data_IF_643702331781
#
_entry.id   IF_643702331781
#
_cell.length_a   1.000
_cell.length_b   1.000
_cell.length_c   1.000
_cell.angle_alpha   90.00
_cell.angle_beta   90.00
_cell.angle_gamma   90.00
#
_symmetry.space_group_name_H-M   'P 1'
#
loop_
_entity.id
_entity.type
_entity.pdbx_description
1 polymer ?
#
# COMPACT_ATOMS: atom_id res chain seq x y z
N UNK A 1 -2.34 -23.46 75.19
CA UNK A 1 -1.46 -22.84 73.84
C UNK A 1 -2.60 -24.11 73.22
N UNK A 2 -3.28 -23.80 72.31
CA UNK A 2 -3.88 -25.02 71.61
C UNK A 2 -3.75 -24.36 69.99
N UNK A 3 -3.10 -24.89 69.22
CA UNK A 3 -2.40 -25.05 67.75
C UNK A 3 -3.50 -25.85 67.08
N UNK A 4 -5.04 -25.20 66.10
CA UNK A 4 -5.30 -25.75 65.16
C UNK A 4 -4.27 -25.54 63.89
N UNK A 5 -4.50 -27.00 63.50
CA UNK A 5 -3.99 -26.96 61.49
C UNK A 5 -5.24 -26.80 61.03
N UNK A 6 -5.09 -25.51 60.43
CA UNK A 6 -5.79 -25.40 58.72
C UNK A 6 -4.96 -25.94 57.41
N UNK A 7 -5.42 -26.99 57.55
CA UNK A 7 -5.39 -27.40 55.52
C UNK A 7 -5.85 -26.76 55.13
N UNK A 8 -4.99 -26.27 53.66
CA UNK A 8 -5.47 -25.52 52.67
C UNK A 8 -4.89 -26.85 51.81
N UNK A 9 -6.70 -26.46 50.83
CA UNK A 9 -6.61 -27.41 49.85
C UNK A 9 -6.19 -26.58 48.60
N UNK A 10 -5.15 -26.54 47.96
CA UNK A 10 -4.52 -25.93 46.62
C UNK A 10 -5.27 -26.59 45.76
N UNK A 11 -6.47 -26.21 44.98
CA UNK A 11 -6.94 -26.49 43.72
C UNK A 11 -6.12 -26.02 42.40
N UNK A 12 -5.67 -26.90 41.92
CA UNK A 12 -4.44 -26.88 40.56
C UNK A 12 -5.70 -26.77 39.42
N UNK A 13 -5.99 -25.50 38.85
CA UNK A 13 -6.45 -25.52 37.82
C UNK A 13 -5.89 -25.34 36.49
N UNK A 14 -5.89 -27.00 35.32
CA UNK A 14 -5.39 -27.16 35.17
C UNK A 14 -5.50 -26.43 33.50
N UNK A 15 -5.23 -24.74 33.14
CA UNK A 15 -5.67 -24.74 31.74
C UNK A 15 -5.07 -25.44 30.89
N UNK A 16 -6.09 -26.27 30.19
CA UNK A 16 -5.59 -26.31 28.85
C UNK A 16 -5.77 -25.26 27.78
N UNK A 17 -4.77 -24.47 27.01
CA UNK A 17 -5.10 -23.86 26.15
C UNK A 17 -5.43 -24.73 24.86
N UNK A 18 -6.54 -24.94 24.74
CA UNK A 18 -7.39 -25.38 23.55
C UNK A 18 -6.55 -24.50 22.56
N UNK A 19 -5.31 -25.09 21.59
CA UNK A 19 -5.02 -24.11 20.41
C UNK A 19 -6.31 -24.26 19.66
N UNK A 20 -6.78 -23.10 18.92
CA UNK A 20 -8.34 -23.08 17.84
C UNK A 20 -7.77 -23.41 16.71
N UNK A 21 -7.80 -24.39 15.71
CA UNK A 21 -7.36 -25.00 14.44
C UNK A 21 -7.43 -23.48 13.95
N UNK A 22 -6.28 -23.42 13.09
CA UNK A 22 -6.41 -22.43 11.89
C UNK A 22 -7.20 -22.92 10.28
N UNK A 23 -7.87 -22.06 9.67
CA UNK A 23 -8.45 -21.90 8.61
C UNK A 23 -7.04 -21.86 7.40
N UNK A 24 -6.87 -22.58 6.53
CA UNK A 24 -6.26 -22.89 5.74
C UNK A 24 -6.46 -21.55 4.83
N UNK A 25 -5.29 -20.73 4.19
CA UNK A 25 -5.27 -19.13 3.94
C UNK A 25 -6.16 -19.52 2.01
N UNK A 26 -6.83 -18.85 1.58
CA UNK A 26 -7.14 -17.90 0.28
C UNK A 26 -6.30 -17.87 -0.65
N UNK A 27 -6.72 -18.92 -1.54
CA UNK A 27 -6.09 -18.72 -2.91
C UNK A 27 -6.67 -18.14 -4.08
N UNK A 28 -6.05 -17.98 -5.03
CA UNK A 28 -6.54 -17.29 -6.48
C UNK A 28 -5.79 -17.59 -7.60
N UNK A 29 -6.96 -18.38 -8.17
CA UNK A 29 -6.74 -19.00 -9.42
C UNK A 29 -5.70 -18.21 -10.76
N UNK A 30 -6.28 -16.67 -10.49
CA UNK A 30 -5.48 -15.67 -11.55
C UNK A 30 -4.68 -14.79 -10.73
N UNK A 31 -5.28 -14.54 -10.01
CA UNK A 31 -4.53 -13.95 -8.76
C UNK A 31 -4.47 -11.80 -9.80
N UNK A 32 -3.91 -11.34 -8.95
CA UNK A 32 -2.98 -9.61 -9.37
C UNK A 32 -2.33 -9.97 -10.63
N UNK A 33 -2.44 -8.70 -11.06
CA UNK A 33 -2.02 -8.91 -12.65
C UNK A 33 -2.47 -7.82 -13.68
N UNK A 34 -1.49 -7.63 -14.93
CA UNK A 34 -2.81 -7.01 -15.59
C UNK A 34 -3.27 -7.92 -16.69
N UNK A 35 -4.62 -7.22 -16.90
CA UNK A 35 -5.66 -8.20 -17.78
C UNK A 35 -6.58 -6.95 -18.67
N UNK A 36 -6.85 -7.93 -19.55
CA UNK A 36 -7.26 -7.35 -20.73
C UNK A 36 -8.87 -7.51 -21.13
N UNK A 37 -9.30 -8.04 -20.91
CA UNK A 37 -10.98 -8.13 -20.44
C UNK A 37 -11.54 -8.90 -19.50
N UNK A 38 -12.81 -8.55 -18.71
CA UNK A 38 -13.59 -9.23 -17.37
C UNK A 38 -13.83 -10.32 -17.61
N UNK A 39 -13.26 -11.04 -16.42
CA UNK A 39 -13.40 -12.20 -16.09
C UNK A 39 -14.33 -12.60 -14.66
N UNK A 40 -14.13 -13.79 -14.22
CA UNK A 40 -14.48 -14.80 -12.71
C UNK A 40 -13.01 -14.90 -12.25
N UNK A 41 -12.75 -14.17 -11.69
CA UNK A 41 -11.49 -15.20 -10.24
C UNK A 41 -12.63 -16.18 -9.54
N UNK A 42 -11.51 -16.93 -9.20
CA UNK A 42 -11.91 -18.10 -8.20
C UNK A 42 -10.96 -17.79 -7.04
N UNK A 43 -11.58 -17.56 -6.16
CA UNK A 43 -10.98 -18.09 -4.22
C UNK A 43 -11.83 -19.31 -3.83
N UNK A 44 -10.41 -20.00 -3.39
CA UNK A 44 -10.13 -21.24 -2.66
C UNK A 44 -10.03 -21.15 -1.32
N UNK A 45 -9.92 -22.06 -0.56
CA UNK A 45 -9.85 -22.35 0.82
C UNK A 45 -9.62 -24.10 0.85
N UNK A 46 -8.12 -24.40 1.38
CA UNK A 46 -8.61 -26.08 1.59
C UNK A 46 -8.98 -26.37 2.75
N UNK A 47 -9.77 -25.56 4.09
CA UNK A 47 -10.42 -25.78 4.95
C UNK A 47 -11.99 -26.27 4.38
N UNK A 48 -12.48 -27.27 4.50
CA UNK A 48 -13.78 -27.63 3.93
C UNK A 48 -14.83 -27.12 5.00
N UNK A 49 -15.93 -26.97 4.74
CA UNK A 49 -16.84 -26.10 5.12
C UNK A 49 -16.85 -24.33 5.96
N UNK A 50 -15.23 -23.88 5.06
CA UNK A 50 -15.03 -22.69 5.42
C UNK A 50 -16.10 -21.90 4.85
N UNK A 51 -16.07 -20.38 4.99
CA UNK A 51 -16.70 -19.35 4.41
C UNK A 51 -15.83 -18.42 3.90
N UNK A 52 -15.65 -18.02 2.55
CA UNK A 52 -14.85 -16.71 2.23
C UNK A 52 -15.88 -16.05 1.72
N UNK A 53 -14.99 -14.79 2.69
CA UNK A 53 -15.52 -13.34 2.53
C UNK A 53 -14.76 -12.14 1.99
N UNK A 54 -15.80 -11.30 1.35
CA UNK A 54 -14.80 -10.49 0.75
C UNK A 54 -15.44 -9.35 0.13
N UNK A 55 -14.79 -8.37 -0.41
CA UNK A 55 -14.96 -6.86 -0.50
C UNK A 55 -14.37 -6.25 -1.66
N UNK A 56 -15.06 -5.61 -2.25
CA UNK A 56 -14.46 -4.96 -3.79
C UNK A 56 -14.03 -2.76 -3.81
N UNK A 57 -14.28 -2.81 -2.95
CA UNK A 57 -14.05 -1.30 -2.30
C UNK A 57 -13.14 -0.35 -1.99
N UNK A 58 -12.27 -1.88 -1.37
CA UNK A 58 -11.03 -1.69 -0.59
C UNK A 58 -11.14 -1.97 0.40
N UNK A 59 -11.96 -1.14 1.21
CA UNK A 59 -12.42 -1.58 2.87
C UNK A 59 -12.09 -3.18 3.13
N UNK A 60 -12.12 -3.44 4.87
CA UNK A 60 -11.50 -4.97 5.42
C UNK A 60 -12.62 -5.62 5.24
N UNK A 61 -12.95 -7.18 5.08
CA UNK A 61 -14.21 -7.71 4.95
C UNK A 61 -14.76 -7.85 6.15
N UNK A 62 -14.04 -7.58 7.37
CA UNK A 62 -14.09 -8.30 8.82
C UNK A 62 -15.01 -7.32 9.05
N UNK A 63 -15.34 -5.78 8.68
CA UNK A 63 -15.68 -5.42 8.96
C UNK A 63 -16.94 -4.07 8.30
N UNK A 64 -16.62 -4.50 7.09
CA UNK A 64 -17.27 -3.99 6.10
C UNK A 64 -18.67 -4.24 5.85
N UNK A 65 -20.00 -3.38 5.40
CA UNK A 65 -21.07 -3.45 5.42
C UNK A 65 -21.14 -3.62 3.72
N UNK A 66 -20.18 -3.55 2.89
CA UNK A 66 -20.42 -4.09 1.33
C UNK A 66 -19.49 -5.83 0.96
N UNK A 67 -19.72 -6.19 2.23
CA UNK A 67 -18.90 -7.43 2.11
C UNK A 67 -19.68 -8.29 1.44
N UNK A 68 -19.19 -9.42 1.01
CA UNK A 68 -19.78 -10.36 0.15
C UNK A 68 -18.97 -11.78 0.61
N UNK A 69 -20.31 -12.79 0.43
CA UNK A 69 -19.31 -14.19 1.40
C UNK A 69 -20.19 -14.97 0.45
N UNK A 70 -19.99 -16.55 0.22
CA UNK A 70 -19.70 -17.68 0.29
C UNK A 70 -18.96 -18.70 -0.05
N UNK A 71 -19.44 -20.10 -0.15
CA UNK A 71 -18.41 -21.19 -0.06
C UNK A 71 -17.26 -21.23 -1.25
N UNK A 72 -16.01 -21.84 -0.44
CA UNK A 72 -15.08 -22.77 -1.36
C UNK A 72 -15.73 -23.79 -2.57
N UNK A 73 -15.10 -23.54 -3.58
CA UNK A 73 -14.67 -22.16 -4.72
C UNK A 73 -15.96 -21.14 -4.62
N UNK A 74 -15.27 -19.92 -4.68
CA UNK A 74 -16.27 -18.79 -4.53
C UNK A 74 -16.16 -18.30 -6.41
N UNK A 75 -16.56 -17.73 -7.12
CA UNK A 75 -16.54 -17.22 -8.30
C UNK A 75 -16.85 -15.42 -7.83
N UNK A 76 -15.83 -14.36 -8.28
CA UNK A 76 -15.98 -13.00 -8.10
C UNK A 76 -15.81 -12.44 -9.51
N UNK A 77 -16.40 -11.47 -10.18
CA UNK A 77 -16.91 -10.99 -11.12
C UNK A 77 -15.53 -9.60 -11.04
N UNK A 78 -14.86 -9.79 -11.93
CA UNK A 78 -13.69 -8.98 -11.85
C UNK A 78 -13.74 -8.21 -13.63
N UNK A 79 -14.62 -6.72 -13.19
CA UNK A 79 -14.89 -5.88 -14.09
C UNK A 79 -14.57 -4.42 -13.83
N UNK A 80 -13.49 -4.42 -14.36
CA UNK A 80 -13.15 -2.20 -14.30
C UNK A 80 -14.92 -2.09 -14.46
N UNK A 81 -15.85 -1.88 -15.23
CA UNK A 81 -17.05 -0.70 -15.37
C UNK A 81 -17.61 -1.64 -14.92
N UNK A 82 -17.97 -2.49 -13.85
CA UNK A 82 -18.98 -2.81 -12.82
C UNK A 82 -18.99 -1.47 -11.47
N UNK A 83 -20.14 -1.31 -11.38
CA UNK A 83 -20.43 -0.19 -9.46
C UNK A 83 -20.90 -1.03 -8.78
N UNK A 84 -20.94 -2.56 -8.98
CA UNK A 84 -21.92 -3.28 -7.83
C UNK A 84 -20.84 -3.13 -6.71
N UNK A 85 -21.05 -2.71 -5.58
CA UNK A 85 -20.03 -2.69 -4.40
C UNK A 85 -18.65 -2.34 -4.56
N UNK A 86 -18.60 -1.84 -5.50
CA UNK A 86 -17.07 -1.03 -5.68
C UNK A 86 -17.29 0.58 -6.85
N UNK A 87 -16.38 1.27 -5.81
CA UNK A 87 -15.86 2.70 -7.32
C UNK A 87 -15.99 2.29 -8.25
N UNK A 88 -16.31 2.82 -9.50
CA UNK A 88 -15.74 2.73 -11.22
C UNK A 88 -13.99 3.01 -10.94
N UNK A 89 -13.62 2.48 -10.56
CA UNK A 89 -11.87 2.49 -10.89
C UNK A 89 -11.31 1.46 -12.15
N UNK A 90 -10.40 1.83 -12.89
CA UNK A 90 -9.30 1.34 -13.66
C UNK A 90 -9.34 -0.23 -12.90
N UNK A 91 -8.44 -0.19 -12.13
CA UNK A 91 -8.09 -1.59 -11.00
C UNK A 91 -9.29 -1.71 -10.26
N UNK A 92 -9.50 -3.35 -10.54
CA UNK A 92 -10.61 -4.06 -9.45
C UNK A 92 -9.58 -4.27 -8.67
N UNK A 93 -10.20 -4.57 -7.22
CA UNK A 93 -9.59 -4.70 -5.82
C UNK A 93 -10.86 -5.77 -5.13
N UNK A 94 -10.14 -6.70 -4.98
CA UNK A 94 -10.46 -7.94 -3.96
C UNK A 94 -9.74 -7.83 -2.80
N UNK A 95 -10.71 -7.48 -1.92
CA UNK A 95 -9.77 -7.99 -0.49
C UNK A 95 -10.69 -9.18 -0.01
N UNK A 96 -10.24 -10.55 0.10
CA UNK A 96 -10.70 -11.45 0.99
C UNK A 96 -9.74 -11.88 2.31
N UNK A 97 -10.88 -13.08 2.96
CA UNK A 97 -10.41 -13.99 3.95
C UNK A 97 -11.58 -14.89 4.09
N UNK A 98 -10.97 -15.92 5.03
CA UNK A 98 -11.64 -17.39 5.08
C UNK A 98 -12.30 -17.48 6.59
N UNK A 99 -13.29 -18.13 7.04
CA UNK A 99 -13.48 -18.48 8.37
C UNK A 99 -14.20 -19.36 8.71
N UNK A 100 -14.56 -19.89 9.78
CA UNK A 100 -14.76 -21.22 10.32
C UNK A 100 -15.70 -21.14 11.40
N UNK A 101 -16.30 -21.80 12.01
CA UNK A 101 -17.00 -21.73 13.36
C UNK A 101 -15.81 -22.47 14.72
N UNK A 102 -15.27 -21.50 15.47
CA UNK A 102 -14.67 -22.28 16.78
C UNK A 102 -13.14 -22.42 16.02
N UNK A 103 -12.68 -21.87 14.53
CA UNK A 103 -11.63 -21.91 14.38
C UNK A 103 -10.77 -20.27 13.98
N UNK A 104 -9.61 -20.24 14.22
CA UNK A 104 -8.69 -18.75 13.74
C UNK A 104 -9.21 -18.70 12.41
N UNK A 105 -9.57 -17.78 11.97
CA UNK A 105 -9.62 -17.15 10.80
C UNK A 105 -8.29 -16.93 10.09
N UNK A 106 -8.28 -16.69 8.60
CA UNK A 106 -6.82 -15.99 7.81
C UNK A 106 -6.84 -14.67 8.20
N UNK A 107 -5.84 -14.28 7.49
CA UNK A 107 -5.24 -12.67 7.08
C UNK A 107 -6.37 -12.44 6.37
N UNK A 108 -6.67 -11.15 5.62
CA UNK A 108 -7.11 -10.61 4.51
C UNK A 108 -5.99 -10.25 3.16
N UNK A 109 -6.10 -10.96 2.64
CA UNK A 109 -5.17 -11.35 0.95
C UNK A 109 -6.02 -10.13 0.42
N UNK A 110 -5.07 -9.23 -0.66
CA UNK A 110 -5.28 -8.22 -1.86
C UNK A 110 -5.08 -8.79 -2.41
N UNK A 111 -5.87 -8.18 -3.66
CA UNK A 111 -5.59 -8.86 -5.13
C UNK A 111 -6.00 -7.51 -6.31
N UNK A 112 -5.08 -6.96 -6.83
CA UNK A 112 -5.27 -5.92 -7.54
C UNK A 112 -5.44 -6.31 -9.24
N UNK A 113 -6.43 -6.15 -9.45
CA UNK A 113 -6.01 -6.83 -10.87
C UNK A 113 -6.81 -5.36 -12.28
N UNK A 114 -5.69 -5.02 -13.08
CA UNK A 114 -5.29 -3.83 -13.60
C UNK A 114 -5.68 -4.04 -14.99
N UNK A 115 -6.95 -2.97 -15.59
CA UNK A 115 -6.95 -3.00 -17.19
C UNK A 115 -6.56 -2.14 -17.47
N UNK A 116 -5.52 -1.85 -18.30
CA UNK A 116 -4.86 -0.71 -18.98
C UNK A 116 -5.64 0.28 -19.92
N UNK A 117 -6.26 -0.75 -20.68
CA UNK A 117 -7.69 0.28 -21.50
C UNK A 117 -8.30 0.60 -20.68
N UNK A 118 -8.85 0.68 -19.50
CA UNK A 118 -9.33 1.73 -18.37
C UNK A 118 -8.48 2.40 -17.88
N UNK A 119 -7.68 2.69 -17.44
CA UNK A 119 -6.68 3.42 -17.32
C UNK A 119 -6.27 4.77 -18.00
N UNK A 120 -6.25 4.15 -19.85
CA UNK A 120 -5.94 5.08 -20.75
C UNK A 120 -6.87 6.34 -20.82
N UNK A 121 -8.36 5.27 -20.42
CA UNK A 121 -9.80 6.49 -20.14
C UNK A 121 -10.01 6.82 -18.63
N UNK A 122 -9.27 7.13 -17.79
CA UNK A 122 -9.52 7.31 -16.40
C UNK A 122 -10.16 8.67 -16.52
N UNK A 123 -11.29 9.09 -16.11
CA UNK A 123 -11.73 10.26 -16.30
C UNK A 123 -11.46 11.14 -14.89
N UNK A 124 -11.41 12.20 -15.25
CA UNK A 124 -11.34 13.93 -13.91
C UNK A 124 -12.20 13.83 -12.88
N UNK A 125 -14.03 13.24 -13.59
CA UNK A 125 -14.63 13.00 -12.83
C UNK A 125 -14.00 11.47 -11.24
N UNK A 126 -14.99 11.79 -9.77
CA UNK A 126 -15.17 10.89 -9.08
C UNK A 126 -15.54 9.39 -9.75
N UNK A 127 -14.60 8.62 -9.26
CA UNK A 127 -15.13 7.01 -9.51
C UNK A 127 -16.29 6.88 -8.33
N UNK A 128 -16.65 7.43 -8.08
CA UNK A 128 -17.59 7.28 -7.19
C UNK A 128 -18.07 6.12 -5.66
N UNK A 129 -18.45 5.91 -5.19
CA UNK A 129 -18.21 4.77 -4.20
C UNK A 129 -17.37 5.02 -2.50
N UNK A 130 -17.38 6.50 -2.59
CA UNK A 130 -16.68 6.91 -1.32
C UNK A 130 -15.62 7.98 -1.51
N UNK A 131 -14.89 7.91 -3.10
CA UNK A 131 -14.18 8.90 -3.38
C UNK A 131 -15.05 9.92 -3.93
N UNK A 132 -13.65 11.37 -3.28
CA UNK A 132 -14.57 12.31 -3.28
C UNK A 132 -15.03 13.22 -4.07
N UNK A 133 -16.67 13.62 -4.56
CA UNK A 133 -17.23 13.99 -5.54
C UNK A 133 -16.60 15.06 -6.51
N UNK A 134 -15.97 16.21 -5.59
CA UNK A 134 -15.16 17.35 -6.29
C UNK A 134 -13.58 17.45 -6.90
N UNK A 135 -13.38 16.03 -6.10
CA UNK A 135 -12.25 16.21 -6.28
C UNK A 135 -11.27 16.83 -4.95
N UNK A 136 -11.98 16.78 -4.13
CA UNK A 136 -11.78 17.39 -3.01
C UNK A 136 -12.04 17.12 -1.52
N UNK A 137 -11.73 17.09 -0.54
CA UNK A 137 -12.14 17.46 0.97
C UNK A 137 -11.68 18.53 2.07
N UNK A 138 -11.88 18.71 2.73
CA UNK A 138 -11.31 19.98 3.46
C UNK A 138 -10.53 20.68 2.62
N UNK A 139 -9.44 21.26 2.74
CA UNK A 139 -8.46 21.96 2.08
C UNK A 139 -7.76 20.87 0.81
N UNK A 140 -8.02 19.85 0.87
CA UNK A 140 -7.37 19.04 0.02
C UNK A 140 -7.98 18.81 -1.22
N UNK A 141 -6.96 19.10 -2.48
CA UNK A 141 -7.49 18.96 -3.97
C UNK A 141 -6.65 17.39 -4.75
N UNK A 142 -7.60 16.61 -5.25
CA UNK A 142 -7.20 15.57 -6.18
C UNK A 142 -6.77 15.81 -7.57
N UNK A 143 -6.72 14.83 -8.49
CA UNK A 143 -6.44 15.10 -9.54
C UNK A 143 -6.69 13.38 -9.77
N UNK A 144 -8.04 13.15 -10.69
CA UNK A 144 -8.34 11.33 -10.76
C UNK A 144 -7.88 11.34 -12.26
N UNK A 145 -7.87 12.37 -13.25
CA UNK A 145 -8.11 11.89 -14.59
C UNK A 145 -6.73 11.89 -14.97
N UNK A 146 -6.56 10.97 -16.21
CA UNK A 146 -5.08 10.84 -17.01
C UNK A 146 -5.70 11.80 -17.77
N UNK A 147 -3.96 13.10 -18.28
CA UNK A 147 -4.32 13.68 -19.47
C UNK A 147 -5.00 13.20 -20.40
N UNK A 148 -5.83 13.16 -20.97
CA UNK A 148 -6.17 13.13 -22.50
C UNK A 148 -5.52 13.38 -23.80
N UNK A 149 -5.41 15.23 -23.57
CA UNK A 149 -4.71 15.47 -24.56
C UNK A 149 -3.16 14.67 -24.48
N UNK A 150 -2.49 13.78 -23.70
CA UNK A 150 -1.17 12.98 -23.96
C UNK A 150 -1.52 11.53 -24.03
N UNK A 151 -2.57 11.22 -23.81
CA UNK A 151 -3.37 9.87 -24.12
C UNK A 151 -3.64 9.85 -25.47
N UNK A 152 -4.09 11.03 -26.00
CA UNK A 152 -4.62 10.56 -27.89
C UNK A 152 -3.48 11.94 -28.42
N UNK A 153 -2.21 12.01 -28.11
CA UNK A 153 -1.06 12.46 -28.71
C UNK A 153 -0.90 11.80 -30.04
N UNK A 154 -0.36 12.20 -31.14
CA UNK A 154 -0.47 10.83 -32.52
C UNK A 154 1.12 10.38 -32.07
N UNK A 155 2.22 11.01 -31.39
CA UNK A 155 3.36 10.82 -30.97
C UNK A 155 3.13 9.32 -29.97
N UNK A 156 2.63 9.69 -29.33
CA UNK A 156 2.23 8.94 -27.86
C UNK A 156 1.70 8.08 -27.74
N UNK A 157 -0.19 8.16 -28.63
CA UNK A 157 -0.76 6.78 -28.40
C UNK A 157 -0.81 5.77 -28.51
N UNK A 158 0.32 5.10 -29.71
CA UNK A 158 0.22 3.94 -29.77
C UNK A 158 1.17 3.07 -28.91
N UNK A 159 1.59 4.10 -28.34
CA UNK A 159 2.80 3.70 -27.13
C UNK A 159 2.59 3.27 -25.77
N UNK A 160 1.37 4.04 -25.49
CA UNK A 160 0.31 4.25 -24.32
C UNK A 160 0.49 2.92 -23.08
N UNK A 161 -0.43 2.29 -23.71
CA UNK A 161 -0.68 0.52 -23.52
C UNK A 161 0.68 0.11 -22.98
N UNK A 162 2.09 0.59 -23.80
CA UNK A 162 3.45 -0.47 -23.15
C UNK A 162 4.07 0.72 -22.72
N UNK A 163 3.77 2.28 -22.39
CA UNK A 163 4.26 3.18 -21.61
C UNK A 163 3.77 2.82 -20.22
N UNK A 164 3.03 2.32 -20.06
CA UNK A 164 1.89 1.41 -18.46
C UNK A 164 1.81 0.17 -18.26
N UNK A 165 2.83 -0.09 -18.87
CA UNK A 165 3.62 -1.60 -18.42
C UNK A 165 4.86 -1.43 -18.53
N UNK A 166 5.73 -0.42 -18.91
CA UNK A 166 7.36 0.05 -18.90
C UNK A 166 8.19 -0.48 -17.65
N UNK A 167 7.59 -0.28 -16.38
CA UNK A 167 8.15 -0.53 -14.93
C UNK A 167 6.81 -1.26 -14.49
N UNK A 168 7.18 -2.12 -12.92
CA UNK A 168 6.14 -2.21 -12.38
C UNK A 168 5.39 -1.36 -11.36
N UNK A 169 4.12 -1.89 -11.10
CA UNK A 169 3.16 -1.43 -10.52
C UNK A 169 3.58 -1.73 -8.89
N UNK A 170 2.74 -0.72 -8.35
CA UNK A 170 2.73 -1.40 -6.75
C UNK A 170 0.98 -0.47 -6.31
N UNK A 171 0.34 -1.51 -5.87
CA UNK A 171 -1.43 -1.00 -5.33
C UNK A 171 -1.22 -0.77 -4.34
N UNK A 172 -1.73 0.47 -4.26
CA UNK A 172 -1.70 1.25 -1.80
C UNK A 172 -3.22 0.78 -2.05
N UNK A 173 -4.10 -0.28 -1.39
CA UNK A 173 -5.16 0.16 -0.34
C UNK A 173 -5.74 0.14 0.97
N UNK A 174 -6.84 0.55 0.69
CA UNK A 174 -7.01 1.04 2.21
C UNK A 174 -8.92 1.10 2.56
N UNK A 175 -9.21 1.39 3.27
CA UNK A 175 -10.68 1.93 3.17
C UNK A 175 -10.54 3.37 2.82
N UNK A 176 -11.97 3.61 2.11
CA UNK A 176 -11.83 5.01 1.77
C UNK A 176 -12.04 5.74 2.53
N UNK A 177 -13.01 5.34 3.91
CA UNK A 177 -12.81 6.41 5.05
C UNK A 177 -11.84 6.54 5.18
N UNK A 178 -10.84 5.94 5.56
CA UNK A 178 -9.47 6.15 6.29
C UNK A 178 -8.35 6.36 5.60
N UNK A 179 -8.94 7.14 3.92
CA UNK A 179 -8.39 7.75 2.71
C UNK A 179 -8.97 9.50 3.17
N UNK A 180 -9.91 9.12 2.82
CA UNK A 180 -11.10 10.68 2.72
C UNK A 180 -11.86 10.79 3.64
N UNK A 181 -12.19 10.35 4.88
CA UNK A 181 -12.78 10.98 6.28
C UNK A 181 -12.34 12.44 5.97
N UNK A 182 -13.31 13.49 6.07
CA UNK A 182 -12.61 14.77 6.89
C UNK A 182 -12.30 14.97 7.93
N UNK A 183 -12.27 14.31 9.16
CA UNK A 183 -12.09 14.29 10.97
C UNK A 183 -10.70 13.80 10.55
N UNK A 184 -10.48 12.30 10.01
CA UNK A 184 -9.43 11.79 10.44
C UNK A 184 -8.17 11.28 8.96
N UNK A 185 -9.43 10.96 8.25
CA UNK A 185 -9.17 10.93 6.90
C UNK A 185 -7.36 10.91 6.26
N UNK A 186 -6.56 10.16 6.10
CA UNK A 186 -5.23 10.30 6.09
C UNK A 186 -4.80 11.26 4.54
N UNK A 187 -5.66 11.11 3.53
CA UNK A 187 -5.39 12.17 2.05
C UNK A 187 -6.84 13.57 2.85
N UNK A 188 -7.29 13.13 3.09
CA UNK A 188 -8.14 14.20 3.66
C UNK A 188 -7.18 15.49 4.76
N UNK A 189 -6.40 15.13 5.08
CA UNK A 189 -5.48 15.89 6.34
C UNK A 189 -4.14 15.64 6.45
N UNK A 190 -3.53 15.94 5.35
CA UNK A 190 -2.44 15.51 4.63
C UNK A 190 -0.93 16.05 5.64
N UNK A 191 -1.22 17.22 6.50
CA UNK A 191 -0.54 17.97 7.06
C UNK A 191 -0.49 17.27 8.51
N UNK A 192 -1.22 16.54 8.57
CA UNK A 192 -1.18 16.07 9.91
C UNK A 192 0.29 14.77 10.25
N UNK A 193 0.76 14.48 11.17
CA UNK A 193 2.18 13.72 11.05
C UNK A 193 1.81 13.16 12.63
N UNK A 194 2.83 12.16 12.52
CA UNK A 194 2.76 11.15 13.58
C UNK A 194 2.30 10.22 13.74
N UNK A 195 2.37 9.09 14.34
CA UNK A 195 1.84 7.90 14.59
C UNK A 195 0.62 7.30 14.47
N UNK A 196 -0.37 8.54 15.43
CA UNK A 196 -1.46 8.52 15.10
C UNK A 196 -2.31 8.85 13.64
N UNK A 197 -2.03 9.25 12.80
CA UNK A 197 -1.85 9.45 11.45
C UNK A 197 -1.90 8.46 10.46
N UNK A 198 -1.04 7.12 10.95
CA UNK A 198 -1.25 6.13 10.10
C UNK A 198 -2.52 5.01 9.67
N UNK A 199 -2.79 5.20 8.92
CA UNK A 199 -3.87 3.80 8.41
C UNK A 199 -3.47 2.95 7.82
N UNK A 200 -4.67 1.58 8.55
CA UNK A 200 -4.09 -0.01 8.16
C UNK A 200 -4.49 -0.13 6.65
N UNK A 201 -3.48 -0.79 5.66
CA UNK A 201 -3.71 -0.67 4.24
C UNK A 201 -2.89 -2.74 3.66
N UNK A 202 -2.95 -2.44 2.73
CA UNK A 202 -2.51 -3.21 1.78
C UNK A 202 -1.48 -3.37 0.59
N UNK A 203 -0.28 -3.44 0.33
CA UNK A 203 0.64 -3.05 -0.38
C UNK A 203 1.04 -3.85 -1.08
N UNK A 204 0.87 -3.84 -2.34
CA UNK A 204 0.72 -5.62 -3.73
C UNK A 204 1.91 -4.78 -4.66
N UNK A 205 2.88 -5.52 -5.18
CA UNK A 205 4.06 -5.43 -6.16
C UNK A 205 3.43 -6.15 -7.24
N UNK A 206 2.94 -5.28 -8.46
CA UNK A 206 2.65 -6.15 -9.52
C UNK A 206 3.65 -5.93 -10.71
N UNK A 207 4.07 -7.21 -11.24
CA UNK A 207 5.25 -6.94 -12.22
C UNK A 207 4.62 -7.34 -13.84
N UNK A 208 4.62 -6.29 -14.99
CA UNK A 208 4.35 -6.36 -15.95
C UNK A 208 4.18 -7.91 -16.77
N UNK A 209 5.64 -8.77 -16.42
CA UNK A 209 5.98 -9.43 -17.29
C UNK A 209 5.35 -11.23 -16.25
N UNK A 210 4.64 -11.00 -15.42
CA UNK A 210 3.85 -11.74 -14.50
C UNK A 210 4.78 -12.69 -13.70
N UNK A 211 5.98 -12.23 -13.34
CA UNK A 211 7.13 -12.46 -12.38
C UNK A 211 5.83 -12.02 -10.58
N UNK A 212 6.04 -13.42 -10.11
CA UNK A 212 5.84 -13.27 -9.13
C UNK A 212 6.80 -11.97 -8.27
N UNK A 213 5.68 -11.26 -7.31
CA UNK A 213 5.82 -9.85 -6.65
C UNK A 213 5.65 -9.96 -5.14
N UNK A 214 4.61 -9.39 -4.29
CA UNK A 214 4.28 -9.44 -3.40
C UNK A 214 3.09 -9.03 -2.95
N UNK A 215 2.57 -9.61 -1.66
CA UNK A 215 1.30 -8.46 -0.91
C UNK A 215 2.18 -8.66 0.74
N UNK A 216 1.41 -7.46 1.06
CA UNK A 216 1.71 -7.62 2.58
C UNK A 216 0.97 -6.00 3.01
N UNK A 217 0.16 -6.61 4.30
CA UNK A 217 -0.34 -5.76 5.08
C UNK A 217 0.73 -4.58 5.74
N UNK A 218 -0.12 -3.46 5.25
CA UNK A 218 1.02 -2.48 6.30
C UNK A 218 0.44 -1.13 6.62
N UNK A 219 1.22 -0.45 7.74
CA UNK A 219 0.46 1.36 8.07
C UNK A 219 0.82 2.42 6.79
N UNK A 220 0.15 2.99 6.40
CA UNK A 220 0.37 3.71 5.41
C UNK A 220 0.22 5.04 6.32
N UNK A 221 1.28 6.47 5.68
CA UNK A 221 1.31 7.65 6.46
C UNK A 221 1.71 8.41 5.11
N UNK A 222 1.64 9.74 5.19
CA UNK A 222 1.77 10.74 4.42
C UNK A 222 3.21 10.92 4.70
N UNK A 223 4.24 11.78 3.57
CA UNK A 223 5.56 12.17 4.42
C UNK A 223 5.60 13.20 3.60
N UNK A 224 6.95 13.85 3.98
CA UNK A 224 7.07 15.30 3.24
C UNK A 224 6.65 16.56 3.86
N UNK A 225 7.52 17.67 3.89
CA UNK A 225 7.13 18.85 4.05
C UNK A 225 6.48 19.78 2.98
N UNK A 226 6.89 19.64 1.83
CA UNK A 226 6.59 20.60 0.62
C UNK A 226 4.64 19.41 0.09
N UNK A 227 5.12 18.48 -0.44
CA UNK A 227 4.20 17.38 -0.68
C UNK A 227 2.90 17.66 0.18
N UNK A 228 3.04 17.83 1.88
CA UNK A 228 1.85 17.68 1.98
C UNK A 228 0.84 18.86 2.54
N UNK A 229 1.57 19.69 1.49
CA UNK A 229 0.82 20.85 1.35
C UNK A 229 -0.62 20.20 0.83
N UNK A 230 -2.08 20.60 1.10
CA UNK A 230 -3.19 20.50 0.65
C UNK A 230 -3.49 20.67 -1.10
N UNK A 231 -2.68 21.86 -1.31
CA UNK A 231 -2.79 21.98 -2.75
C UNK A 231 -2.03 21.58 -3.30
N UNK A 232 -0.94 20.35 -2.99
CA UNK A 232 -0.71 19.34 -3.81
C UNK A 232 -1.26 18.24 -4.00
N UNK A 233 -1.94 17.92 -4.89
CA UNK A 233 -2.73 16.28 -5.37
C UNK A 233 -2.26 15.32 -5.34
N UNK A 234 -1.09 15.12 -5.29
CA UNK A 234 -0.16 14.09 -5.19
C UNK A 234 0.95 13.85 -4.34
N UNK A 235 0.79 12.96 -2.76
CA UNK A 235 1.25 13.16 -2.00
C UNK A 235 2.68 11.69 -1.90
N UNK A 236 3.69 12.28 -1.12
CA UNK A 236 4.69 10.93 -0.99
C UNK A 236 4.30 9.71 0.35
N UNK A 237 4.55 8.72 0.18
CA UNK A 237 3.68 7.86 1.47
C UNK A 237 5.33 7.04 2.24
N UNK A 238 4.86 6.83 3.50
CA UNK A 238 5.98 6.21 3.89
C UNK A 238 4.90 4.77 4.43
N UNK A 239 5.77 3.70 3.84
CA UNK A 239 4.46 2.32 4.53
C UNK A 239 5.63 2.06 5.43
N UNK A 240 4.98 0.99 6.76
CA UNK A 240 5.57 0.76 7.99
C UNK A 240 5.10 -1.26 8.06
N UNK A 241 5.66 -1.37 7.99
CA UNK A 241 5.72 -2.95 8.12
C UNK A 241 5.54 -3.52 9.78
N UNK A 242 4.60 -3.79 10.45
CA UNK A 242 4.12 -3.96 11.91
C UNK A 242 3.75 -4.91 12.13
N UNK A 243 3.65 -5.83 13.29
CA UNK A 243 2.81 -7.02 13.71
C UNK A 243 1.22 -6.60 13.99
N UNK A 244 1.28 -5.27 14.26
CA UNK A 244 -0.32 -4.69 13.96
C UNK A 244 -1.12 -4.62 12.65
N UNK A 245 -0.32 -4.45 11.47
CA UNK A 245 -1.20 -4.36 10.53
C UNK A 245 -1.03 -5.91 9.98
N UNK A 246 -0.04 -7.15 10.32
CA UNK A 246 0.15 -8.22 9.59
C UNK A 246 1.60 -8.23 9.80
N UNK A 247 2.59 -8.75 8.48
CA UNK A 247 3.96 -9.33 8.87
C UNK A 247 4.22 -7.54 9.62
N UNK A 248 5.87 -8.46 10.62
CA UNK A 248 6.60 -7.04 11.23
C UNK A 248 7.87 -6.66 10.35
N UNK A 249 7.75 -7.20 8.88
CA UNK A 249 8.80 -6.77 7.90
C UNK A 249 8.51 -7.08 6.39
N UNK A 250 8.17 -6.53 5.76
CA UNK A 250 8.59 -6.83 4.10
C UNK A 250 9.79 -7.85 4.10
N UNK A 251 9.27 -9.01 3.78
CA UNK A 251 10.58 -9.73 3.25
C UNK A 251 10.41 -10.31 2.10
N UNK A 252 11.07 -9.77 0.98
CA UNK A 252 11.44 -9.28 0.13
C UNK A 252 12.72 -8.49 -0.89
N UNK A 253 13.29 -9.00 -1.87
CA UNK A 253 14.94 -8.53 -2.13
C UNK A 253 14.75 -7.50 -3.16
N UNK A 254 13.86 -6.18 -2.18
CA UNK A 254 13.32 -5.05 -3.51
C UNK A 254 14.04 -4.27 -4.73
N UNK A 255 15.62 -4.53 -4.15
CA UNK A 255 16.49 -3.97 -4.73
C UNK A 255 17.67 -4.83 -5.24
N UNK A 256 16.91 -6.23 -5.62
CA UNK A 256 17.89 -7.72 -5.71
C UNK A 256 18.83 -7.18 -5.10
N UNK A 257 20.15 -7.66 -5.96
CA UNK A 257 21.54 -7.93 -5.25
C UNK A 257 22.39 -6.27 -4.23
N UNK A 258 21.76 -5.75 -5.01
CA UNK A 258 22.26 -4.52 -4.65
C UNK A 258 21.90 -3.68 -2.96
N UNK A 259 20.48 -4.56 -3.35
CA UNK A 259 19.99 -3.85 -1.72
C UNK A 259 20.10 -4.77 -0.54
N UNK A 260 19.54 -4.99 0.92
CA UNK A 260 18.42 -6.01 1.48
C UNK A 260 17.33 -6.66 1.42
N UNK A 261 17.29 -7.53 2.13
CA UNK A 261 16.13 -8.59 1.42
C UNK A 261 14.77 -7.95 2.49
N UNK A 262 14.94 -7.78 3.48
CA UNK A 262 14.03 -7.32 4.47
C UNK A 262 13.92 -5.73 4.88
N UNK A 263 12.23 -5.10 5.35
CA UNK A 263 12.51 -3.93 5.24
C UNK A 263 11.17 -3.52 6.64
N UNK A 264 11.46 -2.88 7.14
CA UNK A 264 11.10 -2.38 8.29
C UNK A 264 9.95 -1.40 8.21
N UNK A 265 10.01 -0.51 6.95
CA UNK A 265 9.58 0.69 6.20
C UNK A 265 10.36 1.13 5.46
N UNK A 266 9.45 1.32 3.92
CA UNK A 266 10.27 2.08 2.79
C UNK A 266 9.03 3.48 2.40
N UNK A 267 9.81 3.78 2.31
CA UNK A 267 9.21 4.97 1.16
C UNK A 267 8.98 5.19 -0.01
N UNK A 268 7.83 5.83 -0.38
CA UNK A 268 7.12 5.82 -1.94
C UNK A 268 7.17 7.28 -1.83
N UNK A 269 8.25 8.26 -2.82
CA UNK A 269 8.26 9.49 -3.06
C UNK A 269 7.62 9.74 -4.49
N UNK A 270 7.29 10.88 -4.88
CA UNK A 270 6.72 11.17 -5.88
C UNK A 270 7.59 12.82 -6.23
N UNK A 271 7.18 13.11 -7.39
CA UNK A 271 7.79 14.83 -7.81
C UNK A 271 6.72 15.88 -7.33
N UNK A 272 7.75 16.65 -6.29
CA UNK A 272 7.12 18.14 -5.58
C UNK A 272 6.86 19.45 -6.21
N UNK A 273 8.11 19.61 -5.92
CA UNK A 273 8.54 20.78 -6.83
C UNK A 273 9.02 20.23 -8.58
N UNK A 274 8.51 21.22 -9.37
CA UNK A 274 8.57 21.18 -10.66
C UNK A 274 7.73 20.08 -11.19
N UNK A 275 6.78 19.73 -10.52
CA UNK A 275 6.17 18.32 -10.96
C UNK A 275 4.82 18.85 -11.91
N UNK A 276 4.19 17.84 -12.69
CA UNK A 276 3.13 17.62 -13.58
C UNK A 276 2.21 17.96 -12.70
N UNK A 277 1.93 16.99 -11.66
CA UNK A 277 0.61 17.10 -10.58
C UNK A 277 0.30 18.14 -10.31
N UNK A 278 1.40 19.37 -9.32
CA UNK A 278 0.88 20.29 -8.69
C UNK A 278 0.88 21.57 -9.70
N UNK A 279 2.64 21.40 -10.09
CA UNK A 279 3.12 22.97 -10.84
C UNK A 279 2.61 23.38 -12.47
N UNK A 280 2.23 21.83 -13.17
CA UNK A 280 2.16 21.82 -14.63
C UNK A 280 3.58 22.28 -15.25
N UNK A 281 4.80 21.37 -14.28
CA UNK A 281 5.75 22.08 -14.72
C UNK A 281 6.54 21.28 -16.21
N UNK A 282 7.05 22.36 -17.16
CA UNK A 282 7.87 21.84 -18.28
C UNK A 282 9.64 21.54 -17.41
N UNK A 283 9.65 21.48 -16.17
CA UNK A 283 10.89 21.31 -15.54
C UNK A 283 10.80 20.00 -15.24
N UNK A 284 9.60 19.29 -15.04
CA UNK A 284 9.82 17.68 -14.51
C UNK A 284 10.65 16.96 -15.24
N UNK A 285 11.37 16.36 -14.80
CA UNK A 285 11.81 14.84 -14.95
C UNK A 285 12.02 13.52 -14.74
N UNK A 286 11.32 14.38 -13.26
CA UNK A 286 11.87 12.42 -12.37
C UNK A 286 12.99 12.31 -12.26
N UNK A 287 14.08 12.50 -12.56
CA UNK A 287 15.09 11.83 -12.85
C UNK A 287 16.40 12.70 -12.16
N UNK A 288 16.30 13.68 -11.15
CA UNK A 288 17.41 14.67 -10.74
C UNK A 288 17.68 13.85 -9.63
N UNK A 289 16.83 13.10 -8.66
CA UNK A 289 16.90 12.71 -7.35
C UNK A 289 17.71 11.31 -7.59
N UNK A 290 17.56 10.79 -8.29
CA UNK A 290 17.98 9.37 -8.97
C UNK A 290 19.13 9.70 -9.01
N UNK A 291 19.39 10.30 -10.23
CA UNK A 291 20.35 10.73 -11.03
C UNK A 291 21.58 11.05 -10.07
N UNK A 292 21.28 11.62 -8.91
CA UNK A 292 22.55 12.16 -8.02
C UNK A 292 22.97 10.49 -6.66
N UNK A 293 21.47 10.30 -6.20
CA UNK A 293 21.76 8.72 -5.65
C UNK A 293 22.34 7.55 -6.00
N UNK A 294 22.12 7.49 -7.54
CA UNK A 294 22.73 6.29 -8.08
C UNK A 294 24.62 7.15 -8.45
N UNK A 295 24.55 8.46 -9.25
CA UNK A 295 26.07 8.72 -8.92
C UNK A 295 26.82 8.66 -8.09
N UNK A 296 26.64 9.56 -6.55
CA UNK A 296 27.04 8.55 -4.91
C UNK A 296 27.23 7.07 -5.02
N UNK A 297 26.31 6.39 -5.36
CA UNK A 297 27.00 5.08 -5.89
C UNK A 297 28.33 4.44 -6.66
N UNK A 298 28.11 5.19 -7.76
CA UNK A 298 28.55 4.64 -8.87
C UNK A 298 30.12 5.37 -8.50
N UNK A 299 30.24 6.19 -7.55
CA UNK A 299 31.64 6.94 -7.29
C UNK A 299 31.99 6.37 -5.69
N UNK A 300 31.68 5.07 -5.77
CA UNK A 300 32.15 4.21 -4.55
C UNK A 300 31.31 4.83 -3.11
N UNK A 301 30.28 5.62 -3.04
CA UNK A 301 30.19 5.68 -1.65
C UNK A 301 28.88 5.25 -1.21
N UNK A 302 28.49 4.76 -0.07
CA UNK A 302 27.24 4.38 0.18
C UNK A 302 26.08 5.19 -0.09
N UNK A 303 24.62 4.52 -0.12
CA UNK A 303 23.94 5.09 -0.98
C UNK A 303 22.17 4.62 -0.73
N UNK A 304 21.76 4.73 -0.55
CA UNK A 304 20.19 4.58 -1.11
C UNK A 304 19.96 3.64 -2.17
N UNK A 305 19.17 2.93 -2.40
CA UNK A 305 18.26 2.72 -3.37
C UNK A 305 17.24 3.00 -3.83
N UNK A 306 16.45 3.10 -5.03
CA UNK A 306 15.37 3.80 -5.51
C UNK A 306 14.89 3.15 -6.59
N UNK A 307 13.70 2.81 -7.40
CA UNK A 307 13.28 1.99 -8.12
C UNK A 307 11.63 2.80 -8.59
N UNK A 308 11.60 3.22 -9.75
CA UNK A 308 10.10 3.45 -10.18
C UNK A 308 9.00 2.49 -10.14
N UNK A 309 7.91 3.41 -9.78
CA UNK A 309 6.86 2.06 -9.92
C UNK A 309 6.04 3.22 -10.52
N UNK A 310 4.80 2.46 -11.07
CA UNK A 310 3.33 2.96 -11.21
C UNK A 310 2.42 2.55 -10.20
N UNK A 311 1.86 3.70 -9.61
CA UNK A 311 1.36 3.36 -8.02
C UNK A 311 -0.50 3.39 -8.70
N UNK A 312 -1.20 2.69 -8.33
CA UNK A 312 -2.90 2.47 -8.24
C UNK A 312 -3.41 2.68 -6.51
N UNK A 313 -3.78 3.59 -6.27
CA UNK A 313 -4.27 3.91 -4.63
C UNK A 313 -5.93 3.66 -5.25
N UNK A 314 -6.43 2.73 -4.53
CA UNK A 314 -7.62 2.05 -4.18
C UNK A 314 -8.32 2.02 -5.80
N UNK A 315 -7.27 1.11 -6.83
CA UNK A 315 -7.43 0.87 -7.77
C UNK A 315 -7.38 2.03 -9.34
N UNK A 316 -7.02 3.22 -8.49
CA UNK A 316 -7.34 4.24 -9.61
C UNK A 316 -5.60 4.70 -9.84
N UNK A 317 -5.09 4.85 -11.36
CA UNK A 317 -4.09 5.33 -11.33
C UNK A 317 -3.57 6.57 -10.82
N UNK A 318 -2.24 6.51 -9.90
CA UNK A 318 -2.01 7.79 -9.14
C UNK A 318 -0.64 8.15 -10.17
N UNK A 319 -0.42 7.59 -11.15
CA UNK A 319 0.99 8.67 -11.79
C UNK A 319 2.67 7.51 -10.92
N UNK A 320 3.01 7.63 -11.40
CA UNK A 320 4.80 7.64 -11.16
C UNK A 320 5.29 8.01 -9.67
N UNK A 321 5.68 6.70 -9.02
CA UNK A 321 6.17 7.08 -7.55
C UNK A 321 7.79 6.24 -8.06
N UNK A 322 8.65 6.79 -6.82
CA UNK A 322 9.71 5.69 -6.47
C UNK A 322 10.00 5.54 -5.58
N UNK A 323 10.13 4.31 -4.73
CA UNK A 323 10.89 3.96 -4.17
C UNK A 323 11.95 4.59 -3.39
N UNK A 324 11.97 4.78 -1.84
CA UNK A 324 13.42 5.24 -1.36
C UNK A 324 13.79 4.76 -0.30
N UNK A 325 14.64 3.80 -0.25
CA UNK A 325 15.48 3.91 1.13
C UNK A 325 15.44 5.02 1.69
N UNK A 326 15.52 4.46 3.56
CA UNK A 326 15.84 5.72 4.35
C UNK A 326 17.24 5.69 4.60
N UNK A 327 18.13 6.66 4.43
CA UNK A 327 19.09 6.80 5.78
C UNK A 327 18.85 7.13 7.24
N UNK A 328 18.56 6.54 7.99
CA UNK A 328 18.45 6.25 9.57
C UNK A 328 19.07 4.97 10.16
N UNK A 329 18.73 5.16 11.65
CA UNK A 329 19.91 4.19 12.09
C UNK A 329 19.45 2.90 11.98
N UNK A 330 18.15 2.20 11.49
CA UNK A 330 17.99 0.83 11.18
C UNK A 330 18.68 1.17 9.39
N UNK A 331 18.86 1.52 8.71
CA UNK A 331 19.56 1.44 7.22
C UNK A 331 20.93 1.12 7.65
N UNK A 332 21.84 2.11 8.53
CA UNK A 332 23.34 2.14 8.71
C UNK A 332 22.98 0.18 9.78
N UNK A 333 22.14 -0.22 10.44
CA UNK A 333 22.30 -1.45 10.94
C UNK A 333 22.01 -2.89 9.45
N UNK A 334 21.25 -2.67 8.62
CA UNK A 334 21.12 -3.71 8.12
C UNK A 334 21.86 -3.53 7.08
N UNK A 335 22.56 -2.50 6.47
CA UNK A 335 24.22 -2.33 5.70
C UNK A 335 25.82 -2.79 5.98
N UNK A 336 25.37 -1.81 7.66
CA UNK A 336 26.86 -2.07 7.78
C UNK A 336 27.11 -2.67 8.88
N UNK A 337 25.81 -3.19 9.96
CA UNK A 337 25.63 -4.02 10.99
C UNK A 337 25.40 -3.16 12.22
N UNK A 338 25.40 -4.14 13.54
CA UNK A 338 25.43 -4.02 14.96
C UNK A 338 23.66 -3.35 14.69
N UNK A 339 23.57 -2.44 15.95
CA UNK A 339 22.25 -1.87 16.47
C UNK A 339 21.95 -0.33 15.80
N UNK A 340 20.79 -0.06 15.45
CA UNK A 340 20.18 1.13 14.93
C UNK A 340 20.48 2.47 16.09
N UNK A 341 21.07 1.77 17.16
CA UNK A 341 21.49 3.09 18.40
C UNK A 341 22.98 3.13 18.19
N UNK A 342 23.46 2.06 17.17
CA UNK A 342 25.06 2.32 17.09
C UNK A 342 25.61 3.68 16.06
N UNK A 343 24.25 4.25 15.31
CA UNK A 343 24.44 5.17 14.29
C UNK A 343 23.69 6.46 14.57
N UNK A 344 24.30 7.67 14.54
CA UNK A 344 24.10 9.05 14.69
C UNK A 344 23.83 9.25 13.35
N UNK A 345 22.57 10.04 13.03
CA UNK A 345 22.20 10.23 12.10
C UNK A 345 21.31 11.97 11.94
N UNK A 346 21.62 12.80 11.71
CA UNK A 346 21.41 13.97 11.00
C UNK A 346 20.62 14.28 10.06
N UNK A 347 19.39 14.93 9.97
CA UNK A 347 18.62 15.50 9.16
C UNK A 347 18.73 16.90 9.15
N UNK A 348 18.39 17.36 7.56
CA UNK A 348 18.17 18.78 8.02
C UNK A 348 16.76 19.21 8.06
N UNK A 349 16.12 20.40 8.87
CA UNK A 349 14.68 20.63 9.19
C UNK A 349 14.03 21.48 7.83
N UNK A 350 14.98 21.33 6.89
CA UNK A 350 14.55 22.61 5.73
C UNK A 350 15.21 23.41 5.60
N UNK A 351 14.16 24.66 4.76
CA UNK A 351 15.34 25.85 4.74
C UNK A 351 15.31 26.54 5.59
N UNK A 352 16.51 26.97 6.23
CA UNK A 352 17.18 27.58 7.53
C UNK A 352 16.82 27.40 8.82
N UNK A 353 16.84 26.04 8.84
CA UNK A 353 15.89 25.27 10.46
C UNK A 353 17.70 24.29 10.70
N UNK A 354 18.33 24.70 11.91
CA UNK A 354 18.97 23.74 12.47
C UNK A 354 18.86 21.86 12.48
N UNK A 355 20.17 21.49 11.85
CA UNK A 355 20.15 19.91 11.98
C UNK A 355 19.72 19.38 13.70
N UNK A 356 18.97 18.46 13.09
CA UNK A 356 18.25 17.47 14.39
C UNK A 356 18.72 16.18 13.76
N UNK A 357 18.69 15.32 15.21
CA UNK A 357 19.45 13.89 14.96
C UNK A 357 17.69 13.14 14.85
N UNK A 358 18.07 12.20 13.47
CA UNK A 358 16.41 11.58 13.49
C UNK A 358 15.42 11.11 13.92
N UNK A 359 16.40 10.52 15.59
CA UNK A 359 15.50 9.43 16.25
C UNK A 359 15.76 9.94 17.69
N UNK A 360 15.05 11.21 17.94
CA UNK A 360 14.88 12.47 18.80
C UNK A 360 13.41 12.56 19.24
#
# INVERSE_FOLDING_TARGET
MKHLLSTILSAVVLSIAVSAAKVKDTKFKFGRGFFDAPFNEVITTETSGATIIYTLDGSDPRYSENTISGTSPLAVAIDPDSIIKRPKTPGVIVRAYAQKEGWKETNVDTQTYIFVESVKRQDSASPGGGWPVDARVNRQVMIYGINQSVVNDARWKDKMSDALKAIPSMSLVASLDDWFDPSDGLYANPREQGKKTEIPGSLELINPNGTEGFQVNAGIRIRGGYSSTSRNPKHSYRLFFRSEYGDAKLKYPLFGNEGVDEFDKIDLRTSQNHSWAFENSRRNTFLRDIFCRDLQGKSGHHFTKSRYYHIYMNGMYWGIFMTQERAEGRFGASYFGGKPEDYDVIKAMGWMKPTEVTDG
#
